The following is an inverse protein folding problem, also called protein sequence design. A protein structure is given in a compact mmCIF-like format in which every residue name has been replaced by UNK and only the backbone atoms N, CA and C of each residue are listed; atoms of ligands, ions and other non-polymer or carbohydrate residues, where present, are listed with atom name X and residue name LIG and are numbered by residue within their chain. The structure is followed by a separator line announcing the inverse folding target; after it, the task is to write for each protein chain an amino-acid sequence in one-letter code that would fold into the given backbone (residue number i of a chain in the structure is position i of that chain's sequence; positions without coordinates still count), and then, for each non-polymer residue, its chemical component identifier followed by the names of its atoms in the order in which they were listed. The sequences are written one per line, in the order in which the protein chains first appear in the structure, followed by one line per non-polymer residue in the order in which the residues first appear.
data_IF_355538020287
#
_entry.id   IF_355538020287
#
_cell.length_a   1.000
_cell.length_b   1.000
_cell.length_c   1.000
_cell.angle_alpha   90.00
_cell.angle_beta   90.00
_cell.angle_gamma   90.00
#
_symmetry.space_group_name_H-M   'P 1'
#
loop_
_entity.id
_entity.type
_entity.pdbx_description
1 polymer ?
#
# COMPACT_ATOMS: atom_id res chain seq x y z
N UNK A 1 12.86 3.95 2.55
CA UNK A 1 11.84 3.34 2.77
C UNK A 1 10.40 3.79 3.75
N UNK A 2 9.26 3.91 3.13
CA UNK A 2 7.82 4.54 3.88
C UNK A 2 7.03 3.38 4.69
N UNK A 3 6.59 3.70 5.44
CA UNK A 3 5.76 2.47 6.29
C UNK A 3 4.14 3.20 6.22
N UNK A 4 2.90 2.76 5.50
CA UNK A 4 1.47 3.44 6.01
C UNK A 4 0.66 2.55 6.85
N UNK A 5 0.24 2.35 7.91
CA UNK A 5 -0.96 1.42 8.79
C UNK A 5 -2.02 2.22 8.21
N UNK A 6 -3.14 1.46 7.58
CA UNK A 6 -4.29 2.21 7.16
C UNK A 6 -5.49 1.03 8.39
N UNK A 7 -5.31 0.16 8.91
CA UNK A 7 -5.93 -0.53 9.94
C UNK A 7 -6.57 0.38 10.80
N UNK A 8 -5.69 1.15 11.31
CA UNK A 8 -6.80 2.55 12.57
C UNK A 8 -7.42 3.33 11.77
N UNK A 9 -7.56 3.39 10.43
CA UNK A 9 -8.32 4.39 9.15
C UNK A 9 -9.52 3.73 9.22
N UNK A 10 -9.19 2.55 9.17
CA UNK A 10 -10.41 1.35 8.39
C UNK A 10 -11.28 1.16 9.71
N UNK A 11 -10.81 1.01 10.67
CA UNK A 11 -11.30 0.64 12.08
C UNK A 11 -12.31 1.80 12.65
N UNK A 12 -11.91 3.39 12.07
CA UNK A 12 -12.23 4.08 12.15
C UNK A 12 -13.45 4.64 11.16
N UNK A 13 -13.65 3.52 10.66
CA UNK A 13 -14.56 3.81 9.39
C UNK A 13 -14.09 5.22 8.32
N UNK A 14 -12.90 4.96 8.06
CA UNK A 14 -12.13 6.64 7.20
C UNK A 14 -11.79 5.52 5.81
N UNK A 15 -11.85 6.22 4.91
CA UNK A 15 -11.09 5.69 3.90
C UNK A 15 -9.76 5.68 3.45
N UNK A 16 -8.70 4.89 3.18
CA UNK A 16 -7.53 4.60 3.30
C UNK A 16 -6.95 5.63 1.94
N UNK A 17 -7.98 5.56 1.00
CA UNK A 17 -7.56 5.49 -0.26
C UNK A 17 -6.36 6.98 -0.44
N UNK A 18 -7.10 8.02 0.07
CA UNK A 18 -6.35 9.45 -0.11
C UNK A 18 -4.63 9.52 0.28
N UNK A 19 -4.96 8.51 1.67
CA UNK A 19 -3.45 8.40 2.30
C UNK A 19 -2.30 7.62 1.80
N UNK A 20 -2.94 6.66 1.04
CA UNK A 20 -1.91 5.90 0.28
C UNK A 20 -1.63 6.52 -1.08
N UNK A 21 -2.65 6.96 -1.80
CA UNK A 21 -2.00 8.23 -2.85
C UNK A 21 -1.12 9.23 -2.50
N UNK A 22 -1.45 9.83 -1.48
CA UNK A 22 -0.26 10.78 -0.97
C UNK A 22 0.33 10.34 -0.50
N UNK A 23 0.65 9.17 0.27
CA UNK A 23 2.25 8.52 0.41
C UNK A 23 2.91 8.11 -1.03
N UNK A 24 2.24 7.07 -1.71
CA UNK A 24 3.13 6.86 -2.77
C UNK A 24 3.44 8.02 -3.81
N UNK A 25 2.64 8.92 -3.37
CA UNK A 25 3.32 10.42 -4.33
C UNK A 25 4.52 10.96 -3.53
N UNK A 26 4.41 10.99 -2.82
CA UNK A 26 6.03 11.84 -1.71
C UNK A 26 6.89 10.32 -1.81
N UNK A 27 6.84 9.57 -2.58
CA UNK A 27 8.16 8.36 -2.56
C UNK A 27 9.16 8.73 -3.32
N UNK A 28 10.23 8.85 -3.12
CA UNK A 28 11.89 9.15 -3.57
C UNK A 28 11.60 7.84 -4.81
N UNK A 29 12.89 7.84 -5.75
CA UNK A 29 12.58 7.17 -7.01
C UNK A 29 13.07 5.38 -6.40
N UNK A 30 13.94 5.51 -5.15
CA UNK A 30 14.50 4.04 -4.99
C UNK A 30 13.48 4.03 -3.59
N UNK A 31 12.97 4.46 -3.31
CA UNK A 31 11.99 4.18 -2.09
C UNK A 31 10.56 3.47 -2.39
N UNK A 32 10.21 2.58 -1.35
CA UNK A 32 9.23 1.43 -1.59
C UNK A 32 8.05 1.99 -0.52
N UNK A 33 7.15 2.00 -0.94
CA UNK A 33 5.81 2.03 0.23
C UNK A 33 5.73 0.79 1.13
N UNK A 34 5.80 0.28 2.59
CA UNK A 34 5.14 -0.78 3.03
C UNK A 34 3.72 -0.59 3.74
N UNK A 35 2.62 -1.09 3.02
CA UNK A 35 1.03 -0.90 3.47
C UNK A 35 0.66 -1.77 4.49
N UNK A 36 0.12 -1.55 5.60
CA UNK A 36 -0.27 -3.03 6.54
C UNK A 36 -1.87 -2.36 6.65
N UNK A 37 -2.81 -3.44 6.06
CA UNK A 37 -3.68 -3.35 5.87
C UNK A 37 -4.92 -4.74 6.33
N UNK A 38 -6.34 -4.18 6.80
CA UNK A 38 -6.66 -4.92 8.08
C UNK A 38 -7.39 -6.63 6.68
N UNK A 39 -7.23 -5.97 5.30
CA UNK A 39 -7.49 -7.16 4.66
C UNK A 39 -6.93 -6.66 3.42
N UNK A 40 -7.01 -7.80 1.98
CA UNK A 40 -5.83 -7.90 0.70
C UNK A 40 -6.86 -6.67 0.00
N UNK A 41 -5.62 -5.74 -0.38
CA UNK A 41 -6.13 -4.21 -1.40
C UNK A 41 -5.92 -5.00 -2.54
N UNK A 42 -6.91 -5.49 -2.82
CA UNK A 42 -6.66 -6.13 -4.61
C UNK A 42 -7.09 -5.08 -5.47
N UNK A 43 -8.37 -4.01 -5.25
CA UNK A 43 -8.20 -2.99 -6.43
C UNK A 43 -7.06 -2.07 -6.14
N UNK A 44 -5.78 -2.31 -5.61
CA UNK A 44 -5.19 -1.12 -5.12
C UNK A 44 -4.08 -1.25 -6.29
N UNK A 45 -3.79 -2.65 -6.51
CA UNK A 45 -2.66 -3.29 -7.19
C UNK A 45 -2.72 -2.96 -8.57
N UNK A 46 -3.70 -3.06 -9.09
CA UNK A 46 -4.49 -2.08 -10.53
C UNK A 46 -3.61 -0.91 -10.48
N UNK A 47 -4.87 0.18 -9.55
CA UNK A 47 -4.31 1.24 -9.72
C UNK A 47 -2.63 1.89 -9.56
N UNK A 48 -2.10 1.32 -8.76
CA UNK A 48 -0.48 1.48 -8.31
C UNK A 48 0.30 0.88 -10.00
N UNK A 49 -0.54 -0.70 -9.83
CA UNK A 49 0.38 -0.81 -11.29
C UNK A 49 0.27 -0.05 -12.64
N UNK A 50 -0.79 0.59 -12.54
CA UNK A 50 -1.22 1.71 -13.91
C UNK A 50 -0.08 2.86 -13.97
N UNK A 51 0.48 2.78 -12.72
CA UNK A 51 1.17 4.22 -12.25
C UNK A 51 3.18 3.41 -12.38
N UNK A 52 3.25 2.36 -12.54
CA UNK A 52 4.36 1.72 -13.26
C UNK A 52 5.20 1.28 -11.34
N UNK A 53 4.24 0.81 -10.67
CA UNK A 53 4.68 -0.26 -8.96
C UNK A 53 4.36 -1.33 -9.52
N UNK A 54 5.21 -2.52 -8.89
CA UNK A 54 5.13 -3.78 -8.62
C UNK A 54 4.59 -3.50 -7.55
N UNK A 55 4.44 -5.14 -6.51
CA UNK A 55 3.77 -5.09 -5.47
C UNK A 55 4.33 -6.66 -4.78
N UNK A 56 4.83 -6.60 -3.55
CA UNK A 56 4.97 -8.44 -3.02
C UNK A 56 3.94 -8.09 -1.42
N UNK A 57 3.01 -9.48 -1.31
CA UNK A 57 2.21 -9.50 -0.67
C UNK A 57 2.51 -10.43 0.43
N UNK A 58 2.02 -10.26 2.07
CA UNK A 58 2.61 -11.27 2.88
C UNK A 58 1.10 -11.13 3.36
N UNK A 59 0.72 -12.32 4.11
CA UNK A 59 -0.31 -12.33 4.89
C UNK A 59 0.20 -13.02 6.40
N UNK A 60 0.03 -11.80 7.06
CA UNK A 60 0.25 -12.04 8.55
C UNK A 60 -0.55 -12.65 9.85
N UNK A 61 -1.28 -13.07 9.08
CA UNK A 61 -2.26 -13.88 10.00
C UNK A 61 -3.37 -12.86 10.28
N UNK A 62 -4.60 -13.38 10.75
CA UNK A 62 -5.71 -12.87 11.33
C UNK A 62 -6.82 -12.12 10.10
N UNK A 63 -6.41 -12.43 9.00
CA UNK A 63 -6.94 -11.39 8.04
C UNK A 63 -5.81 -10.39 7.60
N UNK A 64 -5.34 -9.91 8.39
CA UNK A 64 -4.02 -8.89 8.10
C UNK A 64 -2.81 -9.10 6.55
N UNK A 65 -2.85 -7.98 6.15
CA UNK A 65 -1.92 -8.35 5.15
C UNK A 65 -0.58 -7.10 4.92
N UNK A 66 0.18 -7.35 4.86
CA UNK A 66 1.45 -6.11 4.41
C UNK A 66 2.07 -6.35 2.64
N UNK A 67 1.83 -5.42 2.45
CA UNK A 67 2.16 -5.04 1.32
C UNK A 67 3.48 -3.81 0.67
N UNK A 68 4.19 -4.46 0.03
CA UNK A 68 5.03 -3.38 -0.06
C UNK A 68 4.63 -2.98 -1.62
N UNK A 69 4.42 -1.95 -1.94
CA UNK A 69 4.71 -1.33 -3.15
C UNK A 69 5.97 -0.54 -3.42
N UNK A 70 6.81 -1.25 -4.74
CA UNK A 70 8.32 -0.51 -5.13
C UNK A 70 8.18 -0.18 -6.64
N UNK A 71 8.70 1.10 -7.02
CA UNK A 71 8.94 1.20 -8.30
C UNK A 71 9.50 0.03 -9.72
N UNK A 72 8.52 -0.19 -10.21
CA UNK A 72 8.91 -0.97 -11.63
C UNK A 72 10.16 -0.50 -12.71
N UNK A 73 11.54 -0.50 -11.98
CA UNK A 73 12.68 0.21 -12.79
C UNK A 73 12.43 -0.42 -14.35
N UNK A 74 11.83 0.24 -15.42
CA UNK A 74 11.46 -0.49 -17.02
C UNK A 74 13.16 -0.46 -17.26
#
# INVERSE_FOLDING_TARGET
MATLDVRPLMAAGKEPFDAIMAAVGALGPDEELELLAPLDPVPLYAVLGAQGFGHETEALGGGEFRVVFRREVG
#
